data_IF_024547210553
#
_entry.id   IF_024547210553
#
_cell.length_a   1.000
_cell.length_b   1.000
_cell.length_c   1.000
_cell.angle_alpha   90.00
_cell.angle_beta   90.00
_cell.angle_gamma   90.00
#
_symmetry.space_group_name_H-M   'P 1'
#
loop_
_entity.id
_entity.type
_entity.pdbx_description
1 polymer ?
#
# COMPACT_ATOMS: atom_id res chain seq x y z
N UNK A 1 -40.93 -1.50 -29.90
CA UNK A 1 -40.85 -0.29 -29.07
C UNK A 1 -39.55 -0.75 -28.53
N UNK A 2 -38.56 0.46 -28.76
CA UNK A 2 -37.26 0.65 -28.44
C UNK A 2 -37.13 0.95 -27.33
N UNK A 3 -36.27 0.05 -26.32
CA UNK A 3 -35.97 0.86 -24.92
C UNK A 3 -34.38 1.48 -25.12
N UNK A 4 -35.02 2.65 -25.12
CA UNK A 4 -34.22 4.03 -25.00
C UNK A 4 -33.38 3.96 -23.51
N UNK A 5 -31.81 3.55 -23.68
CA UNK A 5 -31.38 3.33 -22.47
C UNK A 5 -30.83 4.96 -22.04
N UNK A 6 -31.71 5.19 -21.01
CA UNK A 6 -31.50 6.54 -19.85
C UNK A 6 -29.90 6.87 -20.03
N UNK A 7 -29.35 7.70 -20.77
CA UNK A 7 -27.66 8.03 -20.97
C UNK A 7 -27.65 8.85 -19.35
N UNK A 8 -27.28 8.17 -18.20
CA UNK A 8 -27.19 8.76 -16.85
C UNK A 8 -25.53 9.51 -17.29
N UNK A 9 -25.47 10.91 -17.01
CA UNK A 9 -24.01 11.62 -17.46
C UNK A 9 -23.79 11.87 -16.06
N UNK A 10 -22.53 11.69 -15.89
CA UNK A 10 -21.82 11.32 -14.33
C UNK A 10 -20.70 13.04 -14.13
N UNK A 11 -21.17 13.86 -13.25
CA UNK A 11 -20.53 14.78 -13.13
C UNK A 11 -19.24 15.36 -12.99
N UNK A 12 -18.32 16.18 -13.85
CA UNK A 12 -16.91 16.30 -13.61
C UNK A 12 -17.23 17.40 -12.06
N UNK A 13 -16.96 16.63 -10.73
CA UNK A 13 -17.13 17.41 -9.74
C UNK A 13 -16.16 17.83 -9.52
N UNK A 14 -14.75 17.27 -9.66
CA UNK A 14 -13.70 18.57 -9.91
C UNK A 14 -14.00 19.59 -10.25
N UNK A 15 -13.99 19.70 -11.39
CA UNK A 15 -14.82 21.24 -12.11
C UNK A 15 -15.68 21.61 -11.51
N UNK A 16 -16.66 21.26 -10.86
CA UNK A 16 -17.72 21.79 -10.19
C UNK A 16 -17.32 22.75 -9.30
N UNK A 17 -16.47 21.83 -7.79
CA UNK A 17 -15.73 22.28 -6.83
C UNK A 17 -14.99 23.19 -7.11
N UNK A 18 -14.26 23.13 -8.15
CA UNK A 18 -13.06 24.27 -8.55
C UNK A 18 -13.67 25.43 -8.70
N UNK A 19 -14.86 25.41 -9.43
CA UNK A 19 -15.71 26.23 -9.52
C UNK A 19 -16.13 27.57 -8.61
N UNK A 20 -16.70 26.32 -7.43
CA UNK A 20 -17.59 26.86 -6.74
C UNK A 20 -16.29 27.77 -5.71
N UNK A 21 -15.35 26.68 -5.09
CA UNK A 21 -14.13 27.26 -4.42
C UNK A 21 -13.58 28.28 -4.76
N UNK A 22 -13.60 28.83 -6.15
CA UNK A 22 -13.23 29.96 -6.85
C UNK A 22 -14.22 31.53 -6.74
N UNK A 23 -15.22 30.97 -5.89
CA UNK A 23 -16.67 31.88 -5.67
C UNK A 23 -17.62 31.96 -6.70
N UNK A 24 -17.72 31.39 -7.59
CA UNK A 24 -17.93 31.66 -9.31
C UNK A 24 -19.26 30.61 -9.67
N UNK A 25 -20.49 30.88 -8.89
CA UNK A 25 -21.60 30.42 -8.27
C UNK A 25 -22.36 29.57 -9.20
N UNK A 26 -22.62 30.55 -10.38
CA UNK A 26 -22.79 30.31 -11.82
C UNK A 26 -22.24 29.90 -12.79
N UNK A 27 -22.53 28.90 -13.88
CA UNK A 27 -21.94 28.61 -15.02
C UNK A 27 -21.45 29.98 -16.10
N UNK A 28 -22.42 31.12 -15.89
CA UNK A 28 -22.41 31.65 -16.84
C UNK A 28 -21.14 32.83 -16.23
N UNK A 29 -21.35 33.01 -15.10
CA UNK A 29 -20.04 33.81 -14.24
C UNK A 29 -18.76 33.02 -14.43
N UNK A 30 -18.07 31.80 -14.35
CA UNK A 30 -17.41 31.12 -14.43
C UNK A 30 -16.64 31.35 -15.85
N UNK A 31 -17.68 31.22 -17.47
CA UNK A 31 -17.69 31.27 -18.52
C UNK A 31 -16.83 32.81 -19.00
N UNK A 32 -17.62 33.48 -18.01
CA UNK A 32 -17.22 35.33 -18.67
C UNK A 32 -15.78 35.42 -17.85
N UNK A 33 -15.13 34.79 -16.36
CA UNK A 33 -14.21 34.67 -15.79
C UNK A 33 -13.05 33.87 -16.90
N UNK A 34 -13.47 32.69 -17.35
CA UNK A 34 -12.24 31.96 -17.93
C UNK A 34 -12.04 32.74 -19.72
N UNK A 35 -13.14 33.06 -20.07
CA UNK A 35 -12.90 34.09 -21.04
C UNK A 35 -11.64 35.43 -20.99
N UNK A 36 -12.19 35.82 -19.57
CA UNK A 36 -11.33 37.15 -19.14
C UNK A 36 -9.93 36.58 -19.16
N UNK A 37 -9.70 34.97 -18.44
CA UNK A 37 -8.51 34.58 -18.51
C UNK A 37 -8.03 34.44 -19.46
N UNK A 38 -8.69 33.72 -20.33
CA UNK A 38 -8.11 33.23 -21.89
C UNK A 38 -7.57 34.73 -22.30
N UNK A 39 -8.34 35.76 -22.47
CA UNK A 39 -7.28 37.17 -23.17
C UNK A 39 -6.38 37.52 -22.14
N UNK A 40 -6.21 37.48 -21.12
CA UNK A 40 -5.51 37.93 -20.67
C UNK A 40 -4.05 37.28 -20.60
N UNK A 41 -4.06 36.32 -20.76
CA UNK A 41 -3.15 35.25 -20.99
C UNK A 41 -3.01 35.14 -22.54
N UNK A 42 -3.27 35.63 -23.22
CA UNK A 42 -2.96 35.43 -24.75
C UNK A 42 -3.27 34.33 -25.45
N UNK A 43 -4.21 33.47 -24.89
CA UNK A 43 -4.73 32.30 -25.36
C UNK A 43 -4.85 32.44 -26.87
N UNK A 44 -4.42 32.45 -28.25
CA UNK A 44 -5.01 32.50 -29.30
C UNK A 44 -6.57 31.88 -29.77
N UNK A 45 -7.09 32.31 -30.23
CA UNK A 45 -8.46 31.73 -30.50
C UNK A 45 -9.53 31.75 -29.06
N UNK A 46 -9.35 32.28 -28.44
CA UNK A 46 -9.70 31.92 -26.79
C UNK A 46 -11.46 32.45 -27.24
N UNK A 47 -12.34 30.94 -26.80
CA UNK A 47 -13.67 30.53 -27.49
C UNK A 47 -14.54 32.12 -26.84
N UNK A 48 -15.54 31.97 -27.26
CA UNK A 48 -16.24 33.38 -26.79
C UNK A 48 -17.03 32.98 -25.38
N UNK A 49 -17.83 33.84 -24.71
CA UNK A 49 -18.56 33.83 -23.43
C UNK A 49 -19.16 32.34 -23.55
N UNK A 50 -20.42 32.28 -24.74
CA UNK A 50 -21.24 31.16 -24.84
C UNK A 50 -20.91 29.69 -25.10
N UNK A 51 -19.70 30.20 -26.11
CA UNK A 51 -19.43 28.56 -25.96
C UNK A 51 -18.63 28.72 -24.68
N UNK A 52 -17.78 28.86 -24.09
CA UNK A 52 -17.68 28.57 -22.65
C UNK A 52 -18.44 27.53 -21.80
N UNK A 53 -19.49 28.54 -21.82
CA UNK A 53 -20.75 28.26 -20.92
C UNK A 53 -21.32 27.33 -21.70
N UNK A 54 -21.33 26.59 -22.83
CA UNK A 54 -21.64 25.34 -23.47
C UNK A 54 -20.97 23.97 -22.89
N UNK A 55 -19.36 24.39 -23.16
CA UNK A 55 -18.64 24.15 -23.07
C UNK A 55 -18.67 23.28 -21.40
N UNK A 56 -18.49 24.06 -20.54
CA UNK A 56 -18.27 24.32 -19.05
C UNK A 56 -19.79 23.34 -18.39
N UNK A 57 -20.79 23.41 -19.48
CA UNK A 57 -21.98 22.82 -19.27
C UNK A 57 -21.85 21.40 -19.02
N UNK A 58 -21.26 20.84 -20.32
CA UNK A 58 -21.40 19.78 -20.86
C UNK A 58 -20.11 18.79 -20.44
N UNK A 59 -19.45 19.02 -19.83
CA UNK A 59 -17.33 19.31 -19.10
C UNK A 59 -18.18 18.69 -17.69
N UNK A 60 -19.13 20.16 -16.84
CA UNK A 60 -19.24 19.55 -15.67
C UNK A 60 -20.20 18.50 -15.29
N UNK A 61 -21.21 18.61 -16.19
CA UNK A 61 -22.45 17.31 -16.44
C UNK A 61 -21.47 15.77 -17.03
N UNK A 62 -20.64 16.03 -17.21
CA UNK A 62 -20.11 14.86 -18.09
C UNK A 62 -20.56 14.13 -19.05
N UNK A 63 -21.20 14.89 -19.69
CA UNK A 63 -21.74 14.55 -21.22
C UNK A 63 -20.61 14.84 -22.37
N UNK A 64 -19.40 15.43 -22.21
CA UNK A 64 -18.27 15.00 -22.68
C UNK A 64 -17.49 15.37 -22.30
N UNK A 65 -16.25 14.71 -22.52
CA UNK A 65 -14.89 14.66 -21.73
C UNK A 65 -14.26 15.79 -22.06
N UNK A 66 -13.30 16.48 -21.22
CA UNK A 66 -12.65 17.57 -21.58
C UNK A 66 -10.98 17.61 -22.22
N UNK A 67 -11.49 17.21 -23.87
CA UNK A 67 -9.99 16.97 -25.02
C UNK A 67 -9.70 18.02 -25.38
N UNK A 68 -10.55 18.85 -25.54
CA UNK A 68 -10.09 19.93 -26.14
C UNK A 68 -8.93 20.73 -25.99
N UNK A 69 -7.73 20.85 -26.18
CA UNK A 69 -6.45 21.48 -25.75
C UNK A 69 -6.61 22.73 -24.72
N UNK A 70 -7.63 23.74 -25.52
CA UNK A 70 -7.99 25.14 -25.49
C UNK A 70 -8.33 25.17 -24.01
N UNK A 71 -9.55 24.46 -23.95
CA UNK A 71 -10.56 24.39 -22.90
C UNK A 71 -9.67 23.58 -21.66
N UNK A 72 -9.08 23.07 -22.18
CA UNK A 72 -7.91 21.92 -20.85
C UNK A 72 -7.09 23.24 -20.02
N UNK A 73 -6.49 24.15 -20.83
CA UNK A 73 -5.88 24.93 -20.62
C UNK A 73 -5.93 26.18 -20.25
N UNK A 74 -7.47 26.50 -20.48
CA UNK A 74 -8.01 27.59 -20.29
C UNK A 74 -8.70 27.14 -18.45
N UNK A 75 -9.01 26.02 -17.84
CA UNK A 75 -9.41 25.65 -16.64
C UNK A 75 -7.96 25.43 -16.28
N UNK A 76 -6.94 24.99 -16.37
CA UNK A 76 -5.48 25.03 -15.79
C UNK A 76 -5.66 26.45 -14.94
N UNK A 77 -5.05 27.03 -16.45
CA UNK A 77 -5.08 28.75 -15.68
C UNK A 77 -5.91 29.27 -15.27
N UNK A 78 -6.80 28.91 -15.23
CA UNK A 78 -8.02 29.62 -13.89
C UNK A 78 -7.97 29.11 -13.14
N UNK A 79 -8.02 27.93 -12.44
CA UNK A 79 -7.82 26.95 -11.42
C UNK A 79 -6.41 26.92 -10.56
N UNK A 80 -5.55 27.62 -11.16
CA UNK A 80 -4.49 27.53 -10.85
C UNK A 80 -3.43 26.16 -10.54
N UNK A 81 -4.25 25.02 -11.89
CA UNK A 81 -4.18 23.25 -11.63
C UNK A 81 -3.23 22.69 -12.65
N UNK A 82 -2.66 21.69 -12.56
CA UNK A 82 -2.14 20.79 -13.61
C UNK A 82 -3.01 20.27 -14.32
N UNK A 83 -2.74 19.88 -15.62
CA UNK A 83 -4.10 18.94 -16.42
C UNK A 83 -4.34 17.59 -15.68
N UNK A 84 -3.40 16.74 -15.03
CA UNK A 84 -4.10 15.69 -14.18
C UNK A 84 -4.52 15.79 -12.70
N UNK A 85 -4.45 17.51 -12.52
CA UNK A 85 -5.09 17.38 -11.12
C UNK A 85 -6.95 17.88 -11.32
N UNK A 86 -7.41 18.01 -13.01
CA UNK A 86 -8.41 18.63 -13.40
C UNK A 86 -9.00 17.37 -14.22
N UNK A 87 -8.64 16.29 -14.92
CA UNK A 87 -9.02 15.67 -16.15
C UNK A 87 -8.54 14.63 -16.38
N UNK A 88 -8.07 14.01 -14.97
CA UNK A 88 -7.66 12.21 -15.49
C UNK A 88 -8.47 11.52 -16.35
N UNK A 89 -7.93 10.48 -17.18
CA UNK A 89 -8.65 9.99 -18.03
C UNK A 89 -10.13 9.47 -18.00
N UNK A 90 -11.15 10.01 -17.96
CA UNK A 90 -12.72 9.41 -17.28
C UNK A 90 -13.02 8.81 -17.95
N UNK A 91 -12.80 7.13 -17.10
CA UNK A 91 -13.70 6.09 -17.80
C UNK A 91 -14.63 5.40 -16.74
N UNK A 92 -16.31 4.94 -16.88
CA UNK A 92 -16.70 4.35 -16.13
C UNK A 92 -17.72 4.75 -14.97
N UNK A 93 -19.23 4.49 -14.73
CA UNK A 93 -19.88 4.79 -13.99
C UNK A 93 -19.79 3.66 -12.97
N UNK A 94 -19.59 4.04 -11.25
CA UNK A 94 -19.53 2.84 -10.40
C UNK A 94 -20.01 2.07 -9.79
N UNK A 95 -21.43 1.96 -10.61
CA UNK A 95 -22.09 0.21 -10.62
C UNK A 95 -21.78 -0.74 -11.55
N UNK A 96 -20.67 -0.35 -12.67
CA UNK A 96 -20.48 -1.44 -13.42
C UNK A 96 -18.72 -1.49 -13.58
N UNK A 97 -18.40 -0.80 -12.88
CA UNK A 97 -16.64 -0.92 -12.88
C UNK A 97 -16.05 -2.40 -12.24
N UNK A 98 -15.51 -3.11 -12.92
CA UNK A 98 -14.95 -4.19 -12.37
C UNK A 98 -14.04 -4.19 -11.07
N UNK A 99 -14.46 -5.16 -10.40
CA UNK A 99 -14.12 -5.20 -9.36
C UNK A 99 -12.71 -6.17 -8.96
N UNK A 100 -12.03 -5.77 -8.30
CA UNK A 100 -11.17 -6.75 -8.01
C UNK A 100 -11.20 -7.57 -6.71
N UNK A 101 -10.87 -9.01 -6.40
CA UNK A 101 -10.84 -9.06 -4.71
C UNK A 101 -9.32 -9.89 -4.39
N UNK A 102 -9.59 -9.34 -3.60
CA UNK A 102 -7.89 -9.68 -2.66
C UNK A 102 -7.65 -10.13 -1.40
N UNK A 103 -7.54 -11.05 -0.54
CA UNK A 103 -7.06 -11.77 0.47
C UNK A 103 -6.01 -10.55 0.85
N UNK A 104 -6.71 -9.47 2.26
CA UNK A 104 -4.89 -8.66 2.47
C UNK A 104 -4.38 -8.90 3.93
N UNK A 105 -3.39 -8.75 3.89
CA UNK A 105 -2.34 -9.72 5.29
C UNK A 105 -1.91 -8.42 5.85
N UNK A 106 -2.23 -8.25 6.76
CA UNK A 106 -1.65 -7.53 7.86
C UNK A 106 -0.66 -8.31 8.50
N UNK A 107 0.97 -7.13 8.34
CA UNK A 107 1.52 -7.21 9.68
C UNK A 107 1.58 -6.54 10.33
N UNK A 108 0.73 -6.52 11.63
CA UNK A 108 1.41 -5.65 12.66
C UNK A 108 2.32 -6.29 13.70
N UNK A 109 3.23 -5.56 13.57
CA UNK A 109 4.74 -5.35 14.47
C UNK A 109 4.90 -4.91 14.96
N UNK A 110 5.16 -5.57 16.05
CA UNK A 110 5.80 -4.96 17.74
C UNK A 110 6.82 -5.82 18.23
N UNK A 111 7.57 -4.69 18.91
CA UNK A 111 8.57 -5.12 19.55
C UNK A 111 8.34 -5.00 21.24
N UNK A 112 8.75 -6.22 21.92
CA UNK A 112 8.46 -6.21 23.68
C UNK A 112 9.66 -6.17 24.22
N UNK A 113 10.72 -6.80 23.89
CA UNK A 113 11.67 -7.74 24.26
C UNK A 113 11.60 -9.24 24.61
N UNK A 114 13.04 -10.04 24.78
CA UNK A 114 12.76 -11.54 25.10
C UNK A 114 11.57 -11.53 26.70
N UNK A 115 11.77 -10.79 27.29
CA UNK A 115 10.75 -10.92 28.65
C UNK A 115 9.20 -10.58 28.19
N UNK A 116 9.05 -9.65 27.42
CA UNK A 116 7.76 -9.32 27.13
C UNK A 116 7.18 -10.54 26.06
N UNK A 117 7.96 -10.62 25.18
CA UNK A 117 7.62 -12.50 24.55
C UNK A 117 7.72 -13.01 25.31
N UNK A 118 8.66 -13.60 26.38
CA UNK A 118 8.09 -14.56 27.07
C UNK A 118 6.62 -14.57 27.66
N UNK A 119 6.18 -13.11 28.54
CA UNK A 119 5.03 -13.11 29.18
C UNK A 119 4.03 -13.32 28.27
N UNK A 120 4.07 -12.84 26.73
CA UNK A 120 2.76 -12.76 26.26
C UNK A 120 2.76 -14.14 25.79
N UNK A 121 3.58 -14.72 25.21
CA UNK A 121 3.58 -16.68 25.28
C UNK A 121 2.83 -16.86 26.52
N UNK A 122 3.16 -17.08 27.43
CA UNK A 122 2.35 -17.67 28.48
C UNK A 122 0.83 -17.25 28.47
N UNK A 123 0.85 -15.93 28.66
CA UNK A 123 -0.83 -15.29 28.50
C UNK A 123 -1.72 -15.63 27.44
N UNK A 124 -1.08 -15.56 26.56
CA UNK A 124 -1.97 -15.67 25.57
C UNK A 124 -2.35 -17.06 24.94
N UNK A 125 -1.38 -17.69 25.79
CA UNK A 125 -1.60 -19.49 25.63
C UNK A 125 -0.98 -19.95 24.25
N UNK A 126 -0.15 -19.12 23.57
CA UNK A 126 0.86 -19.76 22.13
C UNK A 126 1.26 -21.29 22.59
N UNK A 127 1.17 -21.72 20.97
CA UNK A 127 1.74 -22.83 20.89
C UNK A 127 3.20 -22.70 19.84
N UNK A 128 3.90 -23.81 19.59
CA UNK A 128 5.16 -23.40 18.99
C UNK A 128 4.54 -24.00 16.93
N UNK A 129 5.27 -23.25 16.14
CA UNK A 129 4.84 -22.71 15.14
C UNK A 129 5.91 -23.61 14.68
N UNK A 130 5.85 -24.41 13.85
CA UNK A 130 6.79 -25.14 13.52
C UNK A 130 7.18 -25.07 12.24
N UNK A 131 5.95 -24.41 11.28
CA UNK A 131 5.73 -23.97 9.54
C UNK A 131 7.07 -22.60 10.01
N UNK A 132 7.36 -22.06 10.83
CA UNK A 132 7.73 -20.63 10.45
C UNK A 132 9.47 -20.68 10.30
N UNK A 133 10.08 -20.28 10.35
CA UNK A 133 11.62 -20.30 9.32
C UNK A 133 12.09 -20.28 10.40
N UNK A 134 11.87 -19.37 12.05
CA UNK A 134 12.55 -19.29 12.89
C UNK A 134 11.79 -19.63 14.37
N UNK A 135 12.07 -20.21 15.11
CA UNK A 135 11.83 -20.51 16.42
C UNK A 135 10.70 -19.47 16.73
N UNK A 136 9.09 -19.95 16.70
CA UNK A 136 7.95 -18.85 16.93
C UNK A 136 6.83 -19.43 17.55
N UNK A 137 6.02 -19.29 18.30
CA UNK A 137 4.97 -19.52 19.08
C UNK A 137 3.45 -19.03 18.05
N UNK A 138 2.33 -19.77 18.09
CA UNK A 138 1.66 -18.62 17.23
C UNK A 138 0.33 -19.08 18.25
N UNK A 139 -0.88 -18.03 18.23
CA UNK A 139 -2.29 -18.58 18.65
C UNK A 139 -3.40 -17.47 18.08
N UNK A 140 -4.64 -18.39 17.60
CA UNK A 140 -5.67 -17.17 17.06
C UNK A 140 -5.92 -16.07 18.09
N UNK A 141 -6.14 -14.98 17.75
CA UNK A 141 -6.79 -13.88 18.67
C UNK A 141 -7.48 -13.17 17.92
N UNK A 142 -8.95 -12.84 18.77
CA UNK A 142 -10.24 -11.90 18.39
C UNK A 142 -9.83 -10.79 17.55
N UNK A 143 -10.45 -10.65 16.64
CA UNK A 143 -9.86 -8.92 15.82
C UNK A 143 -11.19 -9.05 14.78
N UNK A 144 -12.28 -7.72 15.57
CA UNK A 144 -12.81 -6.82 15.12
C UNK A 144 -13.49 -7.14 13.50
N UNK A 145 -11.96 -6.62 12.44
CA UNK A 145 -12.21 -7.00 11.18
C UNK A 145 -11.72 -8.26 10.31
N UNK A 146 -11.22 -9.11 10.73
CA UNK A 146 -10.90 -10.37 10.50
C UNK A 146 -10.22 -11.54 11.35
N UNK A 147 -10.01 -12.69 10.35
CA UNK A 147 -8.99 -13.34 11.24
C UNK A 147 -7.81 -13.42 11.60
N UNK A 148 -7.26 -13.46 12.62
CA UNK A 148 -6.32 -12.72 13.67
C UNK A 148 -5.42 -13.67 14.05
N UNK A 149 -4.16 -14.05 13.92
CA UNK A 149 -3.34 -14.97 14.47
C UNK A 149 -2.09 -13.68 14.85
N UNK A 150 -1.60 -14.16 16.10
CA UNK A 150 -0.79 -13.49 17.24
C UNK A 150 0.73 -14.57 16.96
N UNK A 151 1.66 -14.17 16.01
CA UNK A 151 2.72 -14.73 16.45
C UNK A 151 4.04 -14.70 17.18
N UNK A 152 4.77 -14.86 18.22
CA UNK A 152 5.75 -14.34 18.91
C UNK A 152 7.22 -14.97 19.02
N UNK A 153 8.24 -14.27 18.82
CA UNK A 153 9.43 -14.67 18.71
C UNK A 153 9.88 -14.57 20.04
N UNK A 154 10.75 -15.70 20.65
CA UNK A 154 11.61 -15.38 21.62
C UNK A 154 12.48 -14.48 22.06
N UNK A 155 13.35 -13.60 20.82
CA UNK A 155 14.17 -12.53 20.58
C UNK A 155 13.51 -11.32 20.92
N UNK A 156 11.88 -11.34 21.28
CA UNK A 156 11.31 -10.12 21.75
C UNK A 156 10.49 -9.67 20.58
N UNK A 157 10.10 -10.36 19.06
CA UNK A 157 9.43 -9.70 18.37
C UNK A 157 7.59 -9.94 18.08
N UNK A 158 6.50 -9.62 18.50
CA UNK A 158 5.36 -10.04 17.92
C UNK A 158 5.36 -9.31 17.10
N UNK A 159 4.32 -10.34 15.81
CA UNK A 159 3.05 -9.50 14.77
C UNK A 159 1.60 -10.69 15.13
N UNK A 160 0.74 -9.59 14.68
CA UNK A 160 -0.40 -10.10 14.67
C UNK A 160 -0.37 -9.62 13.01
N UNK A 161 -0.76 -10.94 12.67
CA UNK A 161 -1.25 -11.73 10.87
C UNK A 161 -2.70 -11.64 10.89
N UNK A 162 -3.55 -10.32 10.37
CA UNK A 162 -4.76 -10.20 9.88
C UNK A 162 -4.85 -10.33 8.65
N UNK A 163 -6.12 -11.31 8.16
CA UNK A 163 -6.53 -11.13 7.49
C UNK A 163 -7.88 -10.84 6.56
N UNK A 164 -8.11 -9.98 5.94
CA UNK A 164 -9.05 -9.30 5.25
C UNK A 164 -9.51 -9.62 4.24
N UNK A 165 -10.86 -9.99 3.86
CA UNK A 165 -11.41 -10.23 2.36
C UNK A 165 -12.11 -8.94 2.04
N UNK A 166 -11.71 -8.35 0.89
CA UNK A 166 -11.61 -6.77 0.25
C UNK A 166 -11.93 -7.17 -0.96
N UNK A 167 -13.12 -6.33 -1.60
CA UNK A 167 -13.42 -6.31 -2.93
C UNK A 167 -13.52 -4.84 -2.93
N UNK A 168 -12.98 -4.33 -4.02
CA UNK A 168 -12.71 -2.91 -4.68
C UNK A 168 -12.67 -2.47 -6.02
N UNK A 169 -13.00 -1.43 -6.31
CA UNK A 169 -12.92 -0.98 -7.51
C UNK A 169 -11.81 -0.13 -7.88
N UNK A 170 -10.84 -0.11 -7.20
CA UNK A 170 -9.82 0.72 -7.88
C UNK A 170 -8.63 0.78 -6.99
N UNK A 171 -7.63 0.92 -7.24
CA UNK A 171 -6.10 0.52 -6.30
C UNK A 171 -6.35 2.25 -5.23
N UNK A 172 -6.60 3.02 -5.87
CA UNK A 172 -6.75 4.52 -5.18
C UNK A 172 -7.84 3.58 -3.92
N UNK A 173 -8.79 3.01 -3.68
CA UNK A 173 -9.62 2.69 -2.91
C UNK A 173 -8.47 1.78 -1.66
N UNK A 174 -8.20 0.73 -2.72
CA UNK A 174 -7.40 0.25 -1.47
C UNK A 174 -6.29 1.26 -0.91
N UNK A 175 -5.32 2.18 -1.44
CA UNK A 175 -4.67 2.70 -0.74
C UNK A 175 -5.12 3.70 0.85
N UNK A 176 -6.73 4.52 0.01
CA UNK A 176 -7.53 5.01 1.02
C UNK A 176 -8.21 4.11 2.16
N UNK A 177 -8.19 2.74 2.00
CA UNK A 177 -8.74 2.15 3.11
C UNK A 177 -7.43 1.38 3.44
N UNK A 178 -6.30 1.29 3.13
CA UNK A 178 -4.68 0.97 4.48
C UNK A 178 -4.43 2.36 4.68
N UNK A 179 -4.78 3.61 4.49
CA UNK A 179 -4.45 4.23 5.36
C UNK A 179 -5.28 4.55 6.68
N UNK A 180 -6.92 4.13 6.50
CA UNK A 180 -7.67 4.56 7.81
C UNK A 180 -7.20 3.25 8.14
N UNK A 181 -7.45 2.10 7.74
CA UNK A 181 -7.19 0.87 8.40
C UNK A 181 -6.13 0.83 9.14
N UNK A 182 -5.34 1.15 8.63
CA UNK A 182 -3.68 0.70 9.64
C UNK A 182 -3.11 1.62 10.89
N UNK A 183 -3.96 3.21 10.72
CA UNK A 183 -3.91 3.51 12.11
C UNK A 183 -4.96 2.82 13.18
N UNK A 184 -6.44 2.71 12.95
CA UNK A 184 -6.82 1.77 13.60
C UNK A 184 -6.05 0.05 13.87
N UNK A 185 -5.88 -0.52 13.44
CA UNK A 185 -5.10 -1.28 13.61
C UNK A 185 -4.06 -1.14 14.27
N UNK A 186 -2.96 -0.65 14.18
CA UNK A 186 -2.36 -0.25 14.96
C UNK A 186 -2.47 0.22 16.17
N UNK A 187 -3.12 0.83 16.51
CA UNK A 187 -4.43 1.29 17.98
C UNK A 187 -4.63 0.03 18.31
N UNK A 188 -5.50 -0.47 17.94
CA UNK A 188 -5.88 -1.55 18.54
C UNK A 188 -4.77 -2.98 18.88
N UNK A 189 -3.56 -3.09 18.45
CA UNK A 189 -2.40 -3.86 18.87
C UNK A 189 -1.51 -3.17 20.08
N UNK A 190 -2.09 -2.40 19.99
CA UNK A 190 -1.11 -1.65 21.38
C UNK A 190 -1.97 -1.74 22.60
N UNK A 191 -2.95 -1.31 22.51
CA UNK A 191 -4.47 -1.67 23.46
C UNK A 191 -4.36 -3.17 23.57
N UNK A 192 -4.04 -4.16 22.96
CA UNK A 192 -3.83 -5.41 23.23
C UNK A 192 -2.37 -6.15 24.00
N UNK A 193 -1.64 -5.67 24.01
CA UNK A 193 -0.96 -5.49 23.91
C UNK A 193 0.02 -5.11 25.28
N UNK A 194 -0.43 -3.76 25.56
CA UNK A 194 -0.65 -3.07 26.92
C UNK A 194 -0.59 -3.86 28.22
N UNK A 195 -1.74 -4.46 28.21
CA UNK A 195 -1.90 -5.22 29.92
C UNK A 195 -0.97 -6.36 30.03
N UNK A 196 -0.36 -6.70 28.97
CA UNK A 196 0.64 -8.35 29.18
C UNK A 196 1.99 -7.75 28.70
N UNK A 197 1.94 -7.14 27.95
CA UNK A 197 3.85 -6.35 26.77
C UNK A 197 3.53 -6.04 26.30
N UNK A 198 3.54 -4.41 27.42
CA UNK A 198 3.40 -3.34 26.13
C UNK A 198 4.89 -2.83 25.51
N UNK A 199 4.53 -2.84 24.29
CA UNK A 199 6.03 -2.34 23.54
C UNK A 199 7.02 -1.49 23.41
N UNK A 200 7.62 -1.70 23.90
CA UNK A 200 9.13 -1.35 24.46
C UNK A 200 8.64 0.15 23.96
N UNK A 201 8.55 0.62 22.55
CA UNK A 201 8.24 1.71 21.82
C UNK A 201 7.08 2.13 21.38
N UNK A 202 5.59 2.43 21.75
CA UNK A 202 4.20 2.20 21.06
C UNK A 202 4.62 2.85 19.38
N UNK A 203 5.55 3.89 19.40
CA UNK A 203 5.76 4.63 18.31
C UNK A 203 6.59 3.84 16.79
N UNK A 204 6.97 2.64 17.45
CA UNK A 204 7.71 1.97 16.29
C UNK A 204 6.71 0.76 16.08
N UNK A 205 5.16 0.36 16.26
CA UNK A 205 4.56 -0.45 16.11
C UNK A 205 3.81 0.02 14.57
N UNK A 206 4.24 -1.19 13.54
CA UNK A 206 3.95 -0.12 12.26
C UNK A 206 3.06 -1.63 11.51
N UNK A 207 2.87 -1.78 10.32
CA UNK A 207 1.76 -2.62 9.68
C UNK A 207 2.44 -2.72 8.02
N UNK A 208 3.07 -3.75 7.72
CA UNK A 208 2.99 -4.09 6.37
C UNK A 208 2.19 -4.67 5.58
N UNK A 209 2.34 -4.20 4.71
CA UNK A 209 0.57 -5.26 3.50
C UNK A 209 1.42 -5.80 2.91
N UNK A 210 0.92 -7.05 2.85
CA UNK A 210 0.72 -8.13 1.34
C UNK A 210 -0.70 -8.17 0.80
N UNK A 211 -0.96 -8.03 -0.45
CA UNK A 211 -2.04 -8.55 -1.57
C UNK A 211 -2.22 -9.57 -1.92
N UNK A 212 -2.64 -10.91 -1.65
CA UNK A 212 -3.00 -11.75 -2.21
C UNK A 212 -4.58 -11.77 -3.12
N UNK A 213 -4.21 -11.45 -4.68
CA UNK A 213 -4.65 -10.78 -5.45
C UNK A 213 -5.72 -12.08 -6.07
N UNK A 214 -7.31 -12.32 -5.76
CA UNK A 214 -7.70 -13.55 -6.16
C UNK A 214 -8.65 -13.27 -7.48
N UNK A 215 -8.79 -12.26 -7.50
CA UNK A 215 -9.68 -11.90 -9.16
C UNK A 215 -9.08 -10.63 -9.41
N UNK A 216 -8.46 -9.91 -10.24
CA UNK A 216 -8.40 -9.04 -11.42
C UNK A 216 -9.32 -8.53 -12.22
N UNK A 217 -9.31 -7.21 -11.66
CA UNK A 217 -10.25 -6.17 -12.50
C UNK A 217 -9.52 -5.55 -13.96
N UNK A 218 -8.54 -5.93 -14.37
CA UNK A 218 -7.78 -5.62 -14.88
C UNK A 218 -7.02 -6.44 -16.41
N UNK A 219 -7.58 -6.31 -17.19
CA UNK A 219 -6.85 -6.72 -18.84
C UNK A 219 -6.07 -7.47 -18.33
N UNK A 220 -5.24 -8.51 -19.65
CA UNK A 220 -3.83 -8.84 -18.87
C UNK A 220 -2.79 -8.05 -19.23
N UNK A 221 -3.12 -7.37 -20.48
CA UNK A 221 -2.45 -6.15 -20.72
C UNK A 221 -1.72 -5.46 -20.03
N UNK A 222 -3.14 -4.91 -18.97
CA UNK A 222 -2.44 -4.19 -17.72
C UNK A 222 -2.53 -4.47 -16.20
N UNK A 223 -2.58 -6.34 -16.11
CA UNK A 223 -2.52 -6.40 -14.88
C UNK A 223 -1.45 -6.26 -14.36
N UNK A 224 0.13 -5.96 -14.51
CA UNK A 224 1.27 -6.04 -14.51
C UNK A 224 1.12 -4.55 -13.78
N UNK A 225 1.06 -3.80 -14.34
CA UNK A 225 1.01 -2.19 -14.22
C UNK A 225 0.14 -1.91 -13.32
N UNK A 226 -1.05 -2.75 -12.80
CA UNK A 226 -1.69 -2.54 -11.82
C UNK A 226 -1.29 -3.20 -10.41
N UNK A 227 -0.46 -4.14 -10.68
CA UNK A 227 -0.15 -4.98 -9.76
C UNK A 227 1.54 -4.15 -9.05
N UNK A 228 1.75 -3.99 -10.04
CA UNK A 228 3.28 -2.92 -9.67
C UNK A 228 2.46 -1.63 -8.34
N UNK A 229 1.42 -1.09 -9.17
CA UNK A 229 1.16 0.50 -8.32
C UNK A 229 0.43 -0.18 -7.30
N UNK A 230 -0.36 -1.40 -7.00
CA UNK A 230 -0.61 -1.92 -5.91
C UNK A 230 0.06 -2.47 -4.86
N UNK A 231 1.55 -2.61 -5.45
CA UNK A 231 2.72 -2.58 -4.38
C UNK A 231 3.02 -1.38 -3.53
N UNK A 232 2.95 -0.90 -4.38
CA UNK A 232 2.98 0.80 -3.99
C UNK A 232 2.37 1.86 -3.89
N UNK A 233 1.22 1.18 -3.18
CA UNK A 233 -0.44 2.17 -3.58
C UNK A 233 -0.34 3.67 -2.54
N UNK A 234 0.67 3.82 -1.92
CA UNK A 234 0.83 5.21 -1.18
C UNK A 234 1.52 6.63 -2.57
N UNK A 235 1.89 5.65 -3.38
CA UNK A 235 2.51 6.97 -4.73
C UNK A 235 0.96 7.60 -5.59
N UNK A 236 -0.03 7.16 -5.36
CA UNK A 236 -1.56 7.82 -5.65
C UNK A 236 -1.93 8.94 -4.42
N UNK A 237 -1.27 9.04 -3.32
CA UNK A 237 -1.82 9.64 -1.95
C UNK A 237 -1.26 10.41 -1.92
N UNK A 238 -1.03 11.87 -1.72
CA UNK A 238 -0.71 13.14 -1.28
C UNK A 238 0.05 12.70 0.04
N UNK A 239 0.99 13.27 0.57
CA UNK A 239 1.56 13.14 1.98
C UNK A 239 0.94 13.91 2.87
N UNK A 240 0.66 13.76 3.90
CA UNK A 240 0.35 14.18 5.37
C UNK A 240 -1.50 14.90 4.85
N UNK A 241 -1.92 14.63 4.07
CA UNK A 241 -3.58 15.44 3.81
C UNK A 241 -4.35 14.17 4.41
N UNK A 242 -4.94 14.57 4.94
CA UNK A 242 -6.06 13.62 5.41
C UNK A 242 -6.71 13.27 4.42
N UNK A 243 -7.66 11.84 4.35
CA UNK A 243 -8.26 11.01 3.50
C UNK A 243 -9.55 11.46 3.49
N UNK A 244 -10.00 12.27 2.44
CA UNK A 244 -11.53 12.71 2.11
C UNK A 244 -11.89 12.14 0.57
N UNK A 245 -13.11 12.26 0.55
CA UNK A 245 -13.64 12.12 -1.29
C UNK A 245 -13.04 12.47 -2.12
N UNK A 246 -12.31 13.87 -1.59
CA UNK A 246 -11.84 14.49 -3.01
C UNK A 246 -10.21 14.31 -3.15
N UNK A 247 -9.70 13.53 -1.89
CA UNK A 247 -8.32 13.10 -1.82
C UNK A 247 -8.25 11.87 -3.06
N UNK A 248 -9.53 10.99 -2.63
CA UNK A 248 -9.66 9.63 -3.03
C UNK A 248 -10.17 9.93 -4.48
N UNK A 249 -11.34 10.64 -5.16
CA UNK A 249 -11.37 11.27 -6.43
C UNK A 249 -10.07 11.60 -7.20
N UNK A 250 -8.82 12.28 -6.61
CA UNK A 250 -7.82 12.35 -7.24
C UNK A 250 -6.64 11.61 -7.35
N UNK A 251 -6.92 10.43 -6.06
CA UNK A 251 -6.18 9.24 -6.07
C UNK A 251 -6.30 8.27 -7.49
N UNK A 252 -7.94 8.40 -7.80
CA UNK A 252 -8.27 7.62 -8.99
C UNK A 252 -7.83 8.15 -10.60
N UNK A 253 -7.61 9.87 -10.17
CA UNK A 253 -7.34 9.67 -11.87
C UNK A 253 -5.40 10.09 -11.58
N UNK A 254 -5.15 9.63 -10.52
CA UNK A 254 -3.26 9.34 -10.59
C UNK A 254 -3.32 7.81 -11.01
N UNK A 255 -4.07 7.29 -10.69
CA UNK A 255 -3.80 5.69 -10.90
C UNK A 255 -4.55 5.35 -12.27
N UNK A 256 -5.33 5.85 -12.93
CA UNK A 256 -5.23 6.11 -14.51
C UNK A 256 -3.98 6.37 -15.24
N UNK A 257 -4.01 7.41 -14.78
CA UNK A 257 -2.29 8.17 -15.69
C UNK A 257 -1.49 6.87 -15.45
N UNK A 258 -1.30 6.53 -14.17
CA UNK A 258 -0.01 5.66 -14.29
C UNK A 258 -0.55 4.14 -15.07
N UNK A 259 -1.80 3.93 -14.84
CA UNK A 259 -2.16 2.74 -15.83
C UNK A 259 -1.14 2.87 -16.99
N UNK A 260 -1.82 3.95 -17.73
CA UNK A 260 -1.46 4.08 -18.97
C UNK A 260 -0.41 4.68 -19.59
N UNK A 261 -0.01 5.07 -18.36
CA UNK A 261 1.90 4.98 -18.96
C UNK A 261 2.64 3.90 -18.91
N UNK A 262 2.21 2.80 -17.96
CA UNK A 262 2.77 1.46 -17.74
C UNK A 262 3.88 2.04 -16.57
N UNK A 263 3.66 2.69 -15.10
CA UNK A 263 4.25 2.74 -14.18
C UNK A 263 5.59 1.61 -13.63
N UNK A 264 6.61 1.65 -13.59
CA UNK A 264 7.57 1.24 -13.49
C UNK A 264 8.67 2.05 -12.42
N UNK A 265 8.71 1.74 -11.55
CA UNK A 265 8.92 2.29 -10.49
C UNK A 265 10.99 1.94 -9.88
N UNK A 266 11.90 2.64 -9.73
CA UNK A 266 12.81 1.78 -9.31
C UNK A 266 12.75 1.85 -7.75
N UNK A 267 12.90 0.18 -7.17
CA UNK A 267 12.48 -0.34 -5.99
C UNK A 267 11.53 -1.29 -5.91
N UNK A 268 10.56 -1.29 -6.94
CA UNK A 268 10.12 -2.71 -6.94
C UNK A 268 10.72 -3.49 -8.04
N UNK A 269 10.27 -4.99 -7.22
CA UNK A 269 11.03 -5.97 -8.00
C UNK A 269 9.80 -7.11 -8.13
N UNK A 270 9.92 -7.75 -9.59
CA UNK A 270 9.31 -8.43 -10.02
C UNK A 270 9.64 -10.15 -9.94
N UNK A 271 8.84 -10.77 -8.76
CA UNK A 271 9.12 -12.26 -8.91
C UNK A 271 7.84 -13.17 -9.12
N UNK A 272 6.91 -12.67 -10.51
CA UNK A 272 6.32 -13.31 -10.97
C UNK A 272 7.12 -14.18 -11.77
N UNK A 273 6.25 -15.58 -12.69
CA UNK A 273 6.28 -16.39 -13.61
C UNK A 273 5.43 -16.33 -14.48
N UNK A 274 5.81 -15.50 -16.02
CA UNK A 274 4.61 -15.17 -17.00
C UNK A 274 4.37 -16.37 -17.11
N UNK A 275 2.45 -16.44 -17.46
CA UNK A 275 1.86 -17.57 -17.31
C UNK A 275 1.16 -18.25 -15.97
N UNK A 276 2.00 -18.31 -15.18
CA UNK A 276 1.91 -18.75 -14.10
C UNK A 276 1.42 -17.97 -12.71
N UNK A 277 1.81 -16.80 -12.98
CA UNK A 277 1.74 -15.96 -11.48
C UNK A 277 2.31 -14.63 -11.79
N UNK A 278 1.84 -14.08 -11.66
CA UNK A 278 1.81 -12.26 -11.54
C UNK A 278 2.50 -11.54 -9.91
N UNK A 279 3.90 -11.44 -9.68
CA UNK A 279 4.65 -11.25 -8.25
C UNK A 279 4.73 -9.77 -8.07
N UNK A 280 4.71 -8.72 -7.52
CA UNK A 280 5.77 -7.80 -7.15
C UNK A 280 6.01 -7.45 -5.61
N UNK A 281 7.38 -6.70 -5.37
CA UNK A 281 8.24 -6.47 -4.06
C UNK A 281 8.27 -4.90 -3.67
N UNK A 282 7.94 -4.42 -3.06
CA UNK A 282 8.30 -2.76 -2.51
C UNK A 282 8.76 -2.97 -1.56
N UNK A 283 9.02 -1.75 -0.62
CA UNK A 283 9.15 -1.26 0.56
C UNK A 283 7.82 -1.11 0.89
N UNK A 284 6.83 -0.54 -0.02
CA UNK A 284 5.37 -0.29 0.71
C UNK A 284 4.45 -1.93 1.07
N UNK A 285 5.25 -3.10 0.38
CA UNK A 285 4.53 -4.37 0.64
C UNK A 285 4.18 -4.76 -0.91
N UNK A 286 3.76 -5.88 -0.58
CA UNK A 286 4.00 -7.27 -1.60
C UNK A 286 2.51 -7.56 -1.93
N UNK A 287 2.40 -7.60 -3.61
CA UNK A 287 1.70 -8.32 -4.22
C UNK A 287 1.86 -9.06 -4.77
N UNK A 288 0.42 -10.09 -5.01
CA UNK A 288 0.84 -11.32 -5.73
C UNK A 288 -0.36 -11.94 -6.46
N UNK A 289 -0.84 -12.62 -7.28
CA UNK A 289 -2.24 -12.60 -7.88
C UNK A 289 -1.35 -14.30 -8.80
N UNK A 290 -1.75 -15.75 -8.38
CA UNK A 290 -1.83 -16.76 -9.01
C UNK A 290 -2.60 -17.00 -10.43
N UNK A 291 -2.06 -16.72 -11.33
CA UNK A 291 -2.90 -16.99 -12.54
C UNK A 291 -2.99 -18.67 -12.57
N UNK A 292 -2.07 -19.78 -12.52
CA UNK A 292 -2.53 -20.85 -12.28
C UNK A 292 -2.00 -21.56 -11.18
N UNK A 293 -3.13 -21.78 -10.29
CA UNK A 293 -3.00 -22.54 -9.16
C UNK A 293 -2.47 -23.38 -8.57
N UNK A 294 -2.42 -24.58 -9.22
CA UNK A 294 -1.45 -25.24 -9.05
C UNK A 294 0.12 -25.57 -9.40
N UNK A 295 0.12 -24.91 -10.43
CA UNK A 295 1.89 -23.96 -10.31
C UNK A 295 2.88 -22.69 -9.87
N UNK A 296 1.53 -22.47 -9.11
CA UNK A 296 1.92 -21.36 -8.30
C UNK A 296 2.74 -20.89 -7.25
N UNK A 297 3.06 -19.98 -6.30
CA UNK A 297 2.95 -20.38 -5.04
C UNK A 297 2.00 -20.40 -3.92
N UNK A 298 2.08 -21.02 -3.32
CA UNK A 298 0.78 -21.20 -1.85
C UNK A 298 1.27 -19.45 -1.37
N UNK A 299 0.13 -19.17 -0.71
CA UNK A 299 -0.36 -18.00 0.27
C UNK A 299 0.96 -18.10 1.47
N UNK A 300 0.45 -19.66 1.83
CA UNK A 300 1.05 -19.39 3.14
C UNK A 300 2.88 -19.93 3.09
N UNK A 301 3.44 -19.83 1.60
CA UNK A 301 5.04 -19.55 1.56
C UNK A 301 5.32 -18.13 1.84
N UNK A 302 4.77 -17.26 0.64
CA UNK A 302 4.69 -16.40 0.57
C UNK A 302 4.37 -15.31 2.66
N UNK A 303 3.40 -15.74 3.19
CA UNK A 303 2.86 -15.44 4.71
C UNK A 303 3.90 -15.78 5.21
N UNK A 304 4.96 -17.37 5.40
CA UNK A 304 5.64 -17.17 5.97
C UNK A 304 7.14 -16.47 5.77
N UNK A 305 7.37 -16.44 4.48
CA UNK A 305 8.43 -15.48 4.06
C UNK A 305 8.67 -14.11 4.75
N UNK A 306 7.39 -13.16 4.75
CA UNK A 306 6.80 -11.85 5.34
C UNK A 306 6.73 -11.83 6.47
N UNK A 307 6.55 -12.85 7.63
CA UNK A 307 6.77 -13.37 8.70
C UNK A 307 8.11 -13.37 9.66
N UNK A 308 8.73 -14.08 8.45
CA UNK A 308 10.33 -14.06 9.15
C UNK A 308 10.99 -13.09 8.71
N UNK A 309 10.66 -12.12 7.78
CA UNK A 309 11.44 -10.66 7.60
C UNK A 309 11.14 -10.12 8.65
N UNK A 310 9.71 -9.96 8.39
CA UNK A 310 8.88 -8.39 10.08
C UNK A 310 9.80 -8.56 11.08
N UNK A 311 9.44 -10.07 11.02
CA UNK A 311 10.19 -10.57 13.17
C UNK A 311 11.60 -9.95 12.96
N UNK A 312 12.26 -9.93 12.05
CA UNK A 312 14.41 -9.88 12.36
C UNK A 312 14.06 -8.06 12.12
N UNK A 313 13.24 -7.40 11.17
CA UNK A 313 13.02 -6.14 10.82
C UNK A 313 13.17 -5.44 12.59
N UNK A 314 11.61 -6.01 12.77
CA UNK A 314 11.54 -5.38 14.16
C UNK A 314 12.79 -5.62 15.32
N UNK A 315 13.40 -6.40 15.28
CA UNK A 315 14.55 -7.12 16.20
C UNK A 315 15.86 -6.08 16.02
N UNK A 316 16.14 -5.70 14.71
CA UNK A 316 17.26 -4.71 14.33
C UNK A 316 16.51 -3.76 14.38
N UNK A 317 15.68 -3.12 14.23
CA UNK A 317 15.14 -1.59 14.41
C UNK A 317 15.17 -1.24 15.92
N UNK A 318 15.04 -2.24 16.88
CA UNK A 318 14.91 -2.24 18.34
C UNK A 318 16.65 -1.79 18.54
N UNK A 319 17.25 -2.76 18.04
CA UNK A 319 18.81 -2.22 18.41
C UNK A 319 19.05 -1.28 17.94
N UNK A 320 18.96 -1.01 16.75
CA UNK A 320 19.40 0.28 15.62
C UNK A 320 18.79 1.84 17.06
N UNK A 321 17.44 1.62 17.23
CA UNK A 321 17.14 3.03 18.49
C UNK A 321 17.79 2.86 19.44
N UNK A 322 18.09 1.45 20.27
CA UNK A 322 19.17 1.48 21.23
C UNK A 322 20.89 2.49 21.06
N UNK A 323 21.45 2.12 19.98
CA UNK A 323 22.46 2.69 19.28
C UNK A 323 22.62 4.35 19.20
N UNK A 324 21.08 4.68 18.48
CA UNK A 324 20.76 5.71 18.19
C UNK A 324 20.73 6.67 19.66
N UNK A 325 19.69 5.82 20.90
CA UNK A 325 19.90 7.00 22.14
C UNK A 325 21.27 6.78 22.34
N UNK A 326 22.31 6.06 21.75
CA UNK A 326 23.70 6.60 22.76
C UNK A 326 23.60 5.04 23.77
N UNK A 327 23.02 4.38 23.58
CA UNK A 327 23.10 2.98 24.58
C UNK A 327 23.69 2.05 23.97
N UNK A 328 24.41 1.12 24.57
CA UNK A 328 24.69 -0.54 24.21
C UNK A 328 23.52 -1.26 24.11
N UNK A 329 23.44 -1.56 22.43
CA UNK A 329 22.17 -2.70 22.81
C UNK A 329 22.37 -3.87 24.15
N UNK A 330 20.70 -3.90 24.66
CA UNK A 330 21.27 -4.94 25.87
C UNK A 330 19.88 -6.06 25.62
N UNK A 331 20.97 -7.19 24.90
CA UNK A 331 20.15 -8.45 23.98
C UNK A 331 20.15 -9.62 24.92
N UNK A 332 19.32 -10.44 25.61
CA UNK A 332 19.66 -11.65 26.27
C UNK A 332 20.85 -12.77 25.21
N UNK A 333 21.55 -13.19 26.06
CA UNK A 333 22.64 -13.54 25.35
C UNK A 333 22.41 -14.79 24.32
N UNK A 334 21.42 -15.58 24.45
CA UNK A 334 20.93 -16.52 23.23
C UNK A 334 20.15 -15.92 22.28
N UNK A 335 20.01 -14.90 21.58
CA UNK A 335 19.35 -14.06 20.80
C UNK A 335 20.57 -12.75 20.33
N UNK A 336 21.67 -13.16 20.81
CA UNK A 336 23.01 -11.85 20.32
C UNK A 336 23.20 -12.04 18.78
N UNK A 337 24.44 -11.25 18.38
CA UNK A 337 24.99 -11.26 17.62
C UNK A 337 25.14 -13.16 16.49
N UNK A 338 25.28 -14.03 16.81
CA UNK A 338 25.09 -15.61 16.59
C UNK A 338 23.93 -15.78 15.95
N UNK A 339 22.64 -15.68 16.36
CA UNK A 339 21.56 -15.79 16.62
C UNK A 339 21.05 -14.86 15.66
N UNK A 340 21.48 -13.76 15.20
CA UNK A 340 21.20 -12.78 14.21
C UNK A 340 22.20 -13.33 12.74
N UNK A 341 23.15 -13.95 12.57
CA UNK A 341 23.75 -14.73 12.10
C UNK A 341 22.95 -15.50 11.27
N UNK A 342 23.28 -16.59 12.61
CA UNK A 342 21.64 -17.67 12.19
C UNK A 342 20.41 -16.94 11.25
N UNK A 343 20.01 -15.84 11.44
CA UNK A 343 18.68 -15.70 10.83
C UNK A 343 19.24 -15.42 9.44
N UNK A 344 19.88 -14.21 9.55
CA UNK A 344 20.37 -13.76 7.93
C UNK A 344 21.02 -15.23 6.96
N UNK A 345 21.82 -16.19 7.54
CA UNK A 345 21.41 -17.48 6.89
C UNK A 345 20.33 -18.23 6.39
N UNK A 346 19.42 -18.44 7.62
CA UNK A 346 18.14 -18.62 7.08
C UNK A 346 17.40 -18.02 5.89
N UNK A 347 17.40 -17.02 6.44
CA UNK A 347 16.13 -15.98 5.16
C UNK A 347 17.33 -15.73 3.57
N UNK A 348 18.73 -15.94 3.95
CA UNK A 348 19.04 -15.52 2.16
C UNK A 348 19.72 -17.05 1.85
N UNK A 349 19.95 -18.48 2.50
CA UNK A 349 20.67 -19.56 1.87
C UNK A 349 19.39 -20.34 1.69
N UNK A 350 19.29 -20.71 0.10
CA UNK A 350 18.89 -21.60 -0.91
C UNK A 350 18.27 -23.05 -0.05
N UNK A 351 17.24 -23.19 0.30
CA UNK A 351 17.14 -24.78 0.74
C UNK A 351 16.95 -25.90 -0.57
N UNK A 352 17.67 -27.15 -0.59
CA UNK A 352 17.18 -28.09 -1.44
C UNK A 352 16.11 -28.25 -2.24
N UNK A 353 15.17 -28.08 -1.53
CA UNK A 353 13.71 -28.34 -1.98
C UNK A 353 12.99 -27.23 -1.77
N UNK A 354 13.85 -25.91 -2.02
CA UNK A 354 13.11 -24.77 -2.35
C UNK A 354 12.74 -24.55 -4.12
N UNK A 355 11.57 -23.63 -4.57
CA UNK A 355 11.09 -23.71 -5.94
C UNK A 355 11.82 -22.44 -6.33
N UNK A 356 12.08 -22.53 -7.44
CA UNK A 356 12.32 -21.32 -8.54
C UNK A 356 11.76 -20.06 -8.16
N UNK A 357 10.62 -20.17 -8.03
CA UNK A 357 9.47 -19.49 -7.88
C UNK A 357 9.57 -18.55 -6.18
N UNK A 358 9.74 -19.68 -5.29
CA UNK A 358 10.20 -19.52 -4.00
C UNK A 358 11.43 -18.64 -3.81
N UNK A 359 12.40 -18.81 -4.30
CA UNK A 359 13.64 -17.95 -4.49
C UNK A 359 13.78 -16.51 -4.99
N UNK A 360 13.29 -16.51 -6.39
CA UNK A 360 12.72 -15.66 -6.61
C UNK A 360 11.70 -14.61 -5.77
N UNK A 361 10.72 -14.54 -5.32
CA UNK A 361 9.82 -13.98 -3.88
C UNK A 361 10.41 -13.53 -2.71
N UNK A 362 11.42 -14.46 -2.60
CA UNK A 362 12.14 -14.42 -1.05
C UNK A 362 13.57 -13.23 -1.86
N UNK A 363 14.11 -13.32 -2.84
CA UNK A 363 14.76 -12.45 -3.28
C UNK A 363 14.33 -10.75 -3.88
N UNK A 364 13.65 -11.24 -3.90
CA UNK A 364 12.78 -9.50 -4.32
C UNK A 364 12.37 -8.90 -2.78
N UNK A 365 11.53 -9.68 -2.38
CA UNK A 365 11.18 -8.84 -0.86
C UNK A 365 12.63 -8.76 -0.25
N UNK A 366 13.76 -9.15 0.14
CA UNK A 366 14.41 -8.85 0.96
C UNK A 366 15.72 -8.08 0.05
N UNK A 367 15.18 -7.34 -1.36
CA UNK A 367 16.09 -6.55 -1.89
C UNK A 367 14.89 -5.54 -1.83
N UNK A 368 13.95 -5.37 -1.47
CA UNK A 368 12.98 -4.05 -1.56
C UNK A 368 12.78 -3.63 -0.02
N UNK A 369 13.09 -4.26 1.64
CA UNK A 369 13.00 -4.22 2.47
C UNK A 369 13.95 -3.61 3.50
N UNK A 370 14.82 -3.38 2.56
CA UNK A 370 16.12 -3.16 3.53
C UNK A 370 16.68 -3.52 4.97
N UNK A 371 16.10 -5.26 4.94
CA UNK A 371 16.72 -5.75 6.20
C UNK A 371 18.06 -6.06 5.78
N UNK A 372 18.90 -6.43 4.97
CA UNK A 372 19.72 -6.98 4.85
C UNK A 372 20.88 -5.81 5.71
N UNK A 373 20.95 -5.00 5.27
CA UNK A 373 21.77 -3.71 5.52
C UNK A 373 21.68 -3.67 7.61
N UNK A 374 20.40 -3.74 7.63
CA UNK A 374 20.45 -3.52 9.03
C UNK A 374 20.34 -4.81 9.86
N UNK A 375 20.56 -6.15 9.51
CA UNK A 375 21.00 -7.42 10.31
C UNK A 375 22.48 -7.15 10.49
N UNK A 376 23.03 -7.03 8.79
CA UNK A 376 24.25 -6.66 8.99
C UNK A 376 24.74 -5.94 10.20
N UNK A 377 24.38 -4.80 10.09
CA UNK A 377 24.86 -3.28 11.27
C UNK A 377 24.18 -4.24 12.71
N UNK A 378 22.90 -4.27 12.81
CA UNK A 378 22.99 -5.19 13.81
C UNK A 378 24.24 -6.27 14.80
N UNK A 379 24.46 -6.92 13.36
CA UNK A 379 25.42 -8.28 13.84
C UNK A 379 26.73 -7.66 14.41
N UNK A 380 26.79 -6.60 13.62
CA UNK A 380 28.66 -5.59 13.77
C UNK A 380 28.56 -5.04 15.30
N UNK A 381 27.52 -4.41 15.17
CA UNK A 381 26.97 -3.62 16.67
C UNK A 381 27.08 -4.83 17.81
N UNK A 382 26.35 -5.65 17.66
CA UNK A 382 26.43 -6.66 19.20
C UNK A 382 27.60 -7.34 19.39
N UNK A 383 28.14 -7.79 18.41
CA UNK A 383 29.52 -8.42 18.48
C UNK A 383 30.78 -7.48 19.42
N UNK A 384 30.64 -6.19 18.66
CA UNK A 384 31.31 -5.13 19.20
C UNK A 384 30.89 -4.90 21.11
N UNK A 385 30.02 -5.32 21.14
CA UNK A 385 29.43 -5.14 23.03
C UNK A 385 29.93 -6.28 23.90
N UNK A 386 29.81 -7.68 22.55
CA UNK A 386 30.19 -8.51 23.35
C UNK A 386 31.85 -8.89 23.80
N UNK A 387 32.44 -7.98 22.72
CA UNK A 387 34.14 -7.72 23.31
C UNK A 387 34.58 -7.11 24.55
N UNK A 388 33.57 -5.46 24.14
CA UNK A 388 33.71 -4.76 25.32
C UNK A 388 33.28 -5.66 26.71
#
# INVERSE_FOLDING_TARGET
MSNEVVRQFKPNLVLVNRRKAVGWESRKRAARELHRVGQQRGIRETPTVEAIEKAMYRHETGRVAVTDPIYRQLYCLAYDAKPHDLFGELTGSAEERPHFTARSHKFLTAFLGAKGAARLRGSAGCTAAPEQWHTCYSTPVEHPEGDCTLYVWPCGSAIFHLVEHIQLSTIAALAAWREVSYGDNIKWAIDYLAPIAPAEDASAVYVLGAQWVVESAWPAELLETALRIMSTPKVLLHRGRAMDDEHLAHAELIEQSLISEGYDHGGIESFGVRGISAGYASWSGVVYHPISAERSLTEAELIACELAIQSMWAYCDAIARQVEQGKDPRVPPEYGWRYLRGARSRLTVSRLRETGQHQAMRRAVLRTCDLMPALDQAIETLRDTDRG
#
